data_IF_076314082740
#
_entry.id   IF_076314082740
#
_cell.length_a   1.000
_cell.length_b   1.000
_cell.length_c   1.000
_cell.angle_alpha   90.00
_cell.angle_beta   90.00
_cell.angle_gamma   90.00
#
_symmetry.space_group_name_H-M   'P 1'
#
loop_
_entity.id
_entity.type
_entity.pdbx_description
1 polymer ?
#
# COMPACT_ATOMS: atom_id res chain seq x y z
N UNK A 1 12.18 -6.50 13.98
CA UNK A 1 11.07 -5.97 14.60
C UNK A 1 11.57 -4.95 14.98
N UNK A 2 10.74 -3.78 15.17
CA UNK A 2 10.78 -2.54 15.94
C UNK A 2 9.82 -2.34 17.02
N UNK A 3 10.47 -1.69 18.10
CA UNK A 3 9.63 -1.59 19.15
C UNK A 3 9.11 -0.57 19.31
N UNK A 4 7.36 -0.55 19.59
CA UNK A 4 6.27 0.15 19.60
C UNK A 4 7.05 1.69 20.71
N UNK A 5 7.47 1.30 22.08
CA UNK A 5 7.22 2.41 22.50
C UNK A 5 9.31 2.89 22.21
N UNK A 6 9.86 2.82 22.08
CA UNK A 6 11.00 2.84 21.21
C UNK A 6 10.47 4.20 20.07
N UNK A 7 9.24 3.87 19.20
CA UNK A 7 9.26 4.07 18.01
C UNK A 7 8.48 5.54 18.41
N UNK A 8 7.47 5.02 19.50
CA UNK A 8 6.49 6.35 20.39
C UNK A 8 7.61 7.75 21.05
N UNK A 9 8.68 7.30 21.58
CA UNK A 9 9.58 8.13 22.15
C UNK A 9 10.45 8.39 21.11
N UNK A 10 11.01 8.51 20.16
CA UNK A 10 11.27 8.66 19.06
C UNK A 10 10.64 10.08 18.16
N UNK A 11 9.91 9.32 17.42
CA UNK A 11 8.47 9.77 16.31
C UNK A 11 7.52 10.81 17.12
N UNK A 12 7.39 10.87 18.54
CA UNK A 12 5.65 11.48 19.31
C UNK A 12 4.55 10.35 18.85
N UNK A 13 3.87 10.99 19.70
CA UNK A 13 2.43 10.22 19.55
C UNK A 13 1.09 11.16 19.12
N UNK A 14 0.31 10.99 18.11
CA UNK A 14 -0.31 9.70 17.77
C UNK A 14 0.71 9.53 16.40
N UNK A 15 1.25 8.33 16.02
CA UNK A 15 1.95 7.78 15.54
C UNK A 15 1.31 6.38 14.27
N UNK A 16 1.49 6.93 13.26
CA UNK A 16 1.06 5.21 12.31
C UNK A 16 2.13 4.50 11.91
N UNK A 17 2.13 3.29 12.00
CA UNK A 17 3.25 2.29 11.37
C UNK A 17 2.87 1.54 10.60
N UNK A 18 3.18 1.46 10.12
CA UNK A 18 3.16 0.46 8.48
C UNK A 18 4.30 -0.89 8.02
N UNK A 19 4.00 -1.95 8.48
CA UNK A 19 4.77 -3.52 8.03
C UNK A 19 4.98 -3.00 7.00
N UNK A 20 5.98 -2.68 5.90
CA UNK A 20 6.30 -3.19 4.57
C UNK A 20 6.04 -4.39 3.97
N UNK A 21 6.63 -5.14 5.03
CA UNK A 21 6.70 -6.84 4.44
C UNK A 21 5.20 -7.51 4.21
N UNK A 22 4.50 -7.46 5.17
CA UNK A 22 3.37 -7.09 5.74
C UNK A 22 2.47 -6.54 4.28
N UNK A 23 2.49 -5.67 3.61
CA UNK A 23 2.06 -5.15 2.95
C UNK A 23 2.54 -5.18 1.99
N UNK A 24 3.50 -6.25 1.09
CA UNK A 24 3.97 -6.37 0.28
C UNK A 24 3.33 -8.19 0.05
N UNK A 25 3.44 -8.85 1.27
CA UNK A 25 3.23 -10.03 1.01
C UNK A 25 1.59 -10.36 0.82
N UNK A 26 0.79 -8.84 1.27
CA UNK A 26 -0.65 -8.95 0.84
C UNK A 26 -1.01 -8.14 -0.60
N UNK A 27 -0.10 -7.73 -0.96
CA UNK A 27 -0.30 -7.66 -2.83
C UNK A 27 0.19 -9.05 -3.51
N UNK A 28 0.94 -9.53 -2.92
CA UNK A 28 1.56 -11.16 -3.77
C UNK A 28 0.94 -11.88 -3.66
N UNK A 29 -0.20 -12.18 -2.65
CA UNK A 29 -1.29 -12.66 -2.35
C UNK A 29 -2.27 -12.92 -2.98
N UNK A 30 -2.79 -11.48 -3.13
CA UNK A 30 -4.02 -11.16 -4.07
C UNK A 30 -4.00 -10.95 -5.41
N UNK A 31 -2.60 -10.91 -6.06
CA UNK A 31 -2.00 -11.38 -7.65
C UNK A 31 -1.98 -12.79 -7.54
N UNK A 32 -1.69 -13.42 -6.71
CA UNK A 32 -1.83 -14.86 -6.80
C UNK A 32 -2.99 -15.71 -7.18
N UNK A 33 -3.80 -15.44 -5.87
CA UNK A 33 -5.14 -16.27 -5.39
C UNK A 33 -6.71 -15.52 -6.82
N UNK A 34 -6.16 -14.57 -7.14
CA UNK A 34 -6.68 -14.00 -8.46
C UNK A 34 -6.64 -14.39 -9.62
N UNK A 35 -4.81 -14.38 -9.80
CA UNK A 35 -4.52 -14.35 -11.13
C UNK A 35 -4.47 -16.01 -11.70
N UNK A 36 -4.62 -17.23 -10.48
CA UNK A 36 -4.71 -18.06 -10.89
C UNK A 36 -6.06 -18.77 -11.51
N UNK A 37 -6.90 -17.78 -10.95
CA UNK A 37 -8.92 -18.41 -11.57
C UNK A 37 -8.96 -17.65 -12.78
N UNK A 38 -8.57 -16.22 -13.03
CA UNK A 38 -9.02 -15.73 -14.28
C UNK A 38 -7.62 -14.96 -14.71
N UNK A 39 -7.42 -15.72 -15.82
CA UNK A 39 -6.43 -15.24 -16.60
C UNK A 39 -6.53 -13.47 -17.26
N UNK A 40 -5.62 -12.57 -17.60
CA UNK A 40 -5.94 -11.17 -17.31
C UNK A 40 -6.22 -10.30 -16.12
N UNK A 41 -6.13 -10.56 -14.84
CA UNK A 41 -6.64 -9.93 -13.47
C UNK A 41 -5.67 -8.77 -13.26
N UNK A 42 -5.96 -7.39 -13.22
CA UNK A 42 -5.39 -6.73 -12.31
C UNK A 42 -6.03 -6.61 -11.38
N UNK A 43 -5.32 -6.14 -10.11
CA UNK A 43 -5.53 -5.59 -8.89
C UNK A 43 -5.18 -4.17 -8.63
N UNK A 44 -6.03 -3.82 -8.16
CA UNK A 44 -6.31 -2.25 -7.91
C UNK A 44 -6.48 -1.92 -6.62
N UNK A 45 -5.56 -1.21 -6.10
CA UNK A 45 -5.57 -0.59 -4.82
C UNK A 45 -6.55 0.79 -4.68
N UNK A 46 -7.27 1.17 -3.54
CA UNK A 46 -8.59 1.83 -3.42
C UNK A 46 -7.67 3.19 -2.70
N UNK A 47 -7.47 4.51 -3.49
CA UNK A 47 -6.80 5.29 -2.85
C UNK A 47 -7.46 6.26 -1.84
N UNK A 48 -8.62 6.07 -1.68
CA UNK A 48 -9.86 6.69 -0.63
C UNK A 48 -9.51 5.61 0.63
N UNK A 49 -8.63 4.61 0.81
CA UNK A 49 -8.40 4.05 1.90
C UNK A 49 -7.40 4.22 2.87
N UNK A 50 -6.13 4.95 2.34
CA UNK A 50 -5.21 5.40 2.47
C UNK A 50 -4.04 5.71 1.21
N UNK A 51 -3.45 6.51 1.38
CA UNK A 51 -2.34 7.33 0.08
C UNK A 51 -1.61 8.19 0.36
N UNK A 52 0.07 7.66 0.54
CA UNK A 52 1.02 8.33 0.50
C UNK A 52 1.87 8.12 -0.75
N UNK A 53 2.87 9.22 -1.18
CA UNK A 53 3.60 8.76 -2.03
C UNK A 53 4.50 7.55 -1.87
N UNK A 54 5.12 6.92 -0.08
CA UNK A 54 5.88 5.71 0.04
C UNK A 54 5.00 4.67 -0.65
N UNK A 55 3.70 4.40 -0.27
CA UNK A 55 3.13 3.45 -0.84
C UNK A 55 2.56 3.46 -2.17
N UNK A 56 2.45 4.22 -2.82
CA UNK A 56 2.30 4.40 -4.37
C UNK A 56 3.46 3.64 -4.34
N UNK A 57 4.63 4.01 -4.18
CA UNK A 57 5.86 3.46 -5.20
C UNK A 57 5.48 2.01 -4.83
N UNK A 58 5.21 1.40 -3.28
CA UNK A 58 5.57 -0.02 -3.24
C UNK A 58 4.31 -0.60 -4.11
N UNK A 59 3.08 0.11 -4.26
CA UNK A 59 1.68 -0.75 -4.89
C UNK A 59 2.60 -0.54 -6.47
N UNK A 60 3.40 0.32 -6.66
CA UNK A 60 3.74 0.13 -7.99
C UNK A 60 5.03 -1.19 -8.20
N UNK A 61 5.70 -1.11 -7.67
CA UNK A 61 6.76 -2.31 -7.39
C UNK A 61 6.02 -3.55 -7.65
N UNK A 62 5.10 -3.40 -6.65
CA UNK A 62 4.14 -4.65 -6.40
C UNK A 62 3.50 -5.10 -7.92
N UNK A 63 3.30 -3.82 -8.68
CA UNK A 63 3.00 -4.11 -10.02
C UNK A 63 1.17 -3.87 -9.88
N UNK A 64 0.87 -3.34 -8.65
CA UNK A 64 -0.83 -3.24 -8.44
C UNK A 64 -1.03 -1.35 -9.50
N UNK A 65 -2.53 -1.99 -9.78
CA UNK A 65 -3.07 -0.44 -9.94
C UNK A 65 -3.65 0.60 -8.74
N UNK A 66 -4.08 1.48 -9.22
CA UNK A 66 -4.15 2.24 -8.30
C UNK A 66 -6.01 3.06 -8.62
N UNK A 67 -6.98 2.98 -7.97
CA UNK A 67 -8.18 3.67 -8.39
C UNK A 67 -8.40 4.85 -7.77
N UNK A 68 -7.95 5.73 -8.27
CA UNK A 68 -7.91 7.48 -7.92
C UNK A 68 -9.18 7.95 -8.11
N UNK A 69 -9.67 8.85 -6.89
CA UNK A 69 -11.42 9.09 -7.08
C UNK A 69 -11.16 11.04 -6.51
N UNK A 70 -10.16 11.46 -7.18
CA UNK A 70 -10.37 12.84 -6.66
C UNK A 70 -8.98 13.50 -7.45
N UNK A 71 -8.68 14.73 -7.53
CA UNK A 71 -7.22 15.07 -8.16
C UNK A 71 -6.27 15.33 -7.38
N UNK A 72 -6.84 15.54 -6.09
CA UNK A 72 -5.69 15.58 -4.97
C UNK A 72 -5.04 13.87 -5.08
N UNK A 73 -5.39 12.79 -5.31
CA UNK A 73 -5.05 11.52 -4.78
C UNK A 73 -4.12 11.29 -6.83
N UNK A 74 -4.67 11.99 -7.66
CA UNK A 74 -4.18 11.49 -8.91
C UNK A 74 -2.74 12.73 -8.95
N UNK A 75 -2.73 13.90 -7.90
CA UNK A 75 -1.45 14.22 -8.11
C UNK A 75 -0.71 13.31 -7.05
N UNK A 76 -0.80 12.64 -6.47
CA UNK A 76 -0.11 12.06 -5.14
C UNK A 76 0.39 10.62 -6.65
N UNK A 77 -0.50 10.36 -7.11
CA UNK A 77 -0.50 9.21 -7.68
C UNK A 77 0.66 9.48 -9.46
N UNK A 78 1.23 10.75 -9.90
CA UNK A 78 1.79 11.47 -10.84
C UNK A 78 3.29 11.31 -10.57
#
# INVERSE_FOLDING_TARGET
GSDSVELAAEFGTPLYVFDESSLRSKCAEFKAEFGQRYADTTVIYAAKAFLNKALVLLLMEEGLGLDVVSAGELGIAQ
#
